data_IF_965375237506
#
_entry.id   IF_965375237506
#
_cell.length_a   1.000
_cell.length_b   1.000
_cell.length_c   1.000
_cell.angle_alpha   90.00
_cell.angle_beta   90.00
_cell.angle_gamma   90.00
#
_symmetry.space_group_name_H-M   'P 1'
#
loop_
_entity.id
_entity.type
_entity.pdbx_description
1 polymer ?
#
# COMPACT_ATOMS: atom_id res chain seq x y z
N UNK A 1 -11.01 -22.50 -4.93
CA UNK A 1 -9.49 -22.77 -5.50
C UNK A 1 -9.06 -24.02 -3.84
N UNK A 2 -9.31 -23.83 -2.57
CA UNK A 2 -8.80 -24.75 -1.42
C UNK A 2 -9.03 -26.32 -1.90
N UNK A 3 -10.25 -26.14 -2.54
CA UNK A 3 -10.88 -27.72 -2.80
C UNK A 3 -10.17 -28.48 -4.06
N UNK A 4 -9.96 -27.31 -4.77
CA UNK A 4 -9.13 -27.70 -6.01
C UNK A 4 -7.55 -28.63 -5.62
N UNK A 5 -6.68 -27.50 -5.11
CA UNK A 5 -6.10 -27.63 -5.00
C UNK A 5 -5.69 -29.12 -4.20
N UNK A 6 -6.76 -29.31 -2.95
CA UNK A 6 -6.53 -30.68 -2.71
C UNK A 6 -7.23 -31.80 -3.06
N UNK A 7 -7.89 -31.84 -4.02
CA UNK A 7 -8.19 -32.84 -5.32
C UNK A 7 -7.19 -33.21 -5.90
N UNK A 8 -6.27 -32.30 -5.82
CA UNK A 8 -4.85 -32.63 -7.16
C UNK A 8 -3.56 -32.93 -6.11
N UNK A 9 -3.50 -32.61 -4.78
CA UNK A 9 -2.69 -32.57 -4.16
C UNK A 9 -2.95 -32.76 -2.67
N UNK A 10 -3.91 -33.95 -2.37
CA UNK A 10 -4.42 -34.51 -0.96
C UNK A 10 -2.88 -33.92 0.22
N UNK A 11 -1.69 -34.42 -0.26
CA UNK A 11 -0.72 -34.22 1.05
C UNK A 11 -0.73 -32.56 1.49
N UNK A 12 -1.37 -31.54 0.45
CA UNK A 12 -0.96 -30.37 0.46
C UNK A 12 -1.72 -29.24 1.94
N UNK A 13 -0.97 -28.92 2.76
CA UNK A 13 -1.69 -28.22 4.14
C UNK A 13 -2.23 -26.66 3.84
N UNK A 14 -3.62 -26.53 4.43
CA UNK A 14 -4.23 -25.60 3.97
C UNK A 14 -3.68 -24.12 5.00
N UNK A 15 -3.65 -22.60 4.46
CA UNK A 15 -3.19 -22.02 5.85
C UNK A 15 -4.52 -20.86 5.60
N UNK A 16 -4.22 -20.27 5.10
CA UNK A 16 -5.40 -19.13 4.93
C UNK A 16 -5.48 -17.97 3.80
N UNK A 17 -6.71 -17.92 3.92
CA UNK A 17 -7.60 -17.45 2.02
C UNK A 17 -8.00 -16.14 2.32
N UNK A 18 -7.90 -15.24 2.50
CA UNK A 18 -8.47 -14.11 3.10
C UNK A 18 -8.95 -13.49 1.20
N UNK A 19 -10.31 -12.43 1.58
CA UNK A 19 -10.30 -11.76 -0.32
C UNK A 19 -9.51 -10.29 0.28
N UNK A 20 -9.02 -9.86 -0.97
CA UNK A 20 -8.39 -8.61 -1.13
C UNK A 20 -9.00 -7.61 -2.27
N UNK A 21 -8.64 -6.55 -2.14
CA UNK A 21 -9.74 -5.26 -2.73
C UNK A 21 -9.46 -5.57 -4.69
N UNK A 22 -8.74 -6.54 -5.14
CA UNK A 22 -8.69 -6.71 -6.01
C UNK A 22 -8.58 -8.11 -6.57
N UNK A 23 -9.21 -9.09 -5.34
CA UNK A 23 -9.72 -10.63 -6.16
C UNK A 23 -9.26 -11.44 -4.50
N UNK A 24 -8.55 -12.32 -4.76
CA UNK A 24 -8.44 -13.11 -3.19
C UNK A 24 -6.90 -13.71 -3.24
N UNK A 25 -6.34 -14.69 -2.18
CA UNK A 25 -5.45 -15.39 -2.00
C UNK A 25 -5.97 -16.68 -1.56
N UNK A 26 -4.87 -18.04 -1.28
CA UNK A 26 -4.78 -18.36 -0.27
C UNK A 26 -3.03 -19.01 -0.62
N UNK A 27 -2.94 -19.49 1.17
CA UNK A 27 -1.46 -20.03 1.02
C UNK A 27 -1.76 -21.63 1.63
N UNK A 28 -0.64 -22.01 1.18
CA UNK A 28 -0.71 -23.54 0.95
C UNK A 28 0.81 -24.21 1.55
N UNK A 29 0.67 -25.01 2.34
CA UNK A 29 2.28 -25.80 2.89
C UNK A 29 2.56 -26.96 1.58
N UNK A 30 3.38 -26.91 1.23
CA UNK A 30 4.27 -27.98 -0.06
C UNK A 30 5.11 -28.50 -0.01
N UNK A 31 5.94 -29.40 0.30
CA UNK A 31 7.37 -29.70 0.29
C UNK A 31 8.18 -29.14 -1.00
N UNK A 32 7.43 -29.29 -2.43
CA UNK A 32 7.54 -28.49 -3.47
C UNK A 32 6.68 -27.71 -3.64
N UNK A 33 7.41 -26.19 -3.75
CA UNK A 33 6.28 -24.72 -4.22
C UNK A 33 6.08 -25.18 -5.11
N UNK A 34 4.42 -24.57 -5.39
CA UNK A 34 3.85 -24.43 -6.78
C UNK A 34 4.46 -23.47 -7.69
N UNK A 35 4.48 -23.75 -8.86
CA UNK A 35 4.86 -22.93 -10.13
C UNK A 35 4.05 -23.07 -10.96
N UNK A 36 3.86 -21.64 -11.76
CA UNK A 36 3.24 -20.99 -12.77
C UNK A 36 2.40 -21.99 -13.85
N UNK A 37 3.12 -22.96 -13.88
CA UNK A 37 2.39 -23.91 -14.67
C UNK A 37 1.69 -24.91 -13.86
N UNK A 38 1.39 -25.14 -13.02
CA UNK A 38 0.59 -25.47 -11.93
C UNK A 38 -0.94 -24.79 -11.61
N UNK A 39 -1.04 -23.55 -12.24
CA UNK A 39 -1.73 -22.91 -11.67
C UNK A 39 -3.07 -22.86 -13.03
N UNK A 40 -2.79 -23.67 -14.09
CA UNK A 40 -3.51 -23.96 -15.19
C UNK A 40 -4.50 -25.33 -14.80
N UNK A 41 -3.21 -26.38 -14.40
CA UNK A 41 -4.20 -27.65 -13.73
C UNK A 41 -5.11 -27.21 -12.60
N UNK A 42 -4.80 -26.39 -11.62
CA UNK A 42 -5.61 -25.81 -10.60
C UNK A 42 -6.98 -25.40 -11.27
N UNK A 43 -6.71 -24.16 -11.88
CA UNK A 43 -8.21 -23.55 -12.29
C UNK A 43 -9.01 -24.47 -13.48
N UNK A 44 -8.67 -25.41 -13.87
CA UNK A 44 -8.93 -26.66 -14.58
C UNK A 44 -10.28 -27.40 -13.75
N UNK A 45 -9.41 -27.85 -12.67
CA UNK A 45 -10.29 -28.43 -11.77
C UNK A 45 -11.12 -26.72 -10.96
N UNK A 46 -10.50 -26.26 -10.77
CA UNK A 46 -11.86 -25.57 -10.01
C UNK A 46 -13.29 -25.42 -11.26
N UNK A 47 -12.59 -24.77 -12.08
CA UNK A 47 -13.99 -25.05 -13.44
C UNK A 47 -14.88 -26.63 -13.21
N UNK A 48 -14.56 -26.88 -13.09
CA UNK A 48 -15.18 -28.37 -12.58
C UNK A 48 -15.80 -28.46 -11.41
N UNK A 49 -15.64 -27.68 -10.37
CA UNK A 49 -15.75 -27.70 -9.27
C UNK A 49 -17.10 -26.78 -9.22
N UNK A 50 -16.65 -25.37 -9.60
CA UNK A 50 -17.47 -24.55 -10.17
C UNK A 50 -19.00 -25.23 -10.90
N UNK A 51 -18.91 -26.20 -11.83
CA UNK A 51 -19.91 -26.67 -13.30
C UNK A 51 -20.61 -28.04 -11.88
N UNK A 52 -20.26 -28.55 -10.95
CA UNK A 52 -20.86 -29.34 -9.91
C UNK A 52 -21.87 -28.80 -8.95
N UNK A 53 -21.75 -27.35 -8.81
CA UNK A 53 -22.59 -26.53 -8.47
C UNK A 53 -23.04 -26.63 -7.02
N UNK A 54 -21.74 -27.14 -6.07
CA UNK A 54 -22.00 -27.71 -4.75
C UNK A 54 -22.12 -26.79 -3.83
N UNK A 55 -23.22 -26.83 -3.39
CA UNK A 55 -23.74 -25.92 -2.19
C UNK A 55 -22.79 -25.60 -0.90
N UNK A 56 -22.63 -24.37 -0.46
CA UNK A 56 -22.00 -23.69 0.80
C UNK A 56 -22.59 -24.06 1.78
N UNK A 57 -22.44 -24.85 2.97
CA UNK A 57 -22.78 -24.87 4.00
C UNK A 57 -22.17 -24.70 5.45
N UNK A 58 -22.78 -23.14 6.11
CA UNK A 58 -21.84 -23.03 7.37
C UNK A 58 -22.40 -23.72 8.58
N UNK A 59 -21.57 -24.00 9.38
CA UNK A 59 -21.83 -24.69 10.54
C UNK A 59 -21.06 -24.72 11.73
N UNK A 60 -20.91 -24.71 12.85
CA UNK A 60 -20.50 -24.17 13.71
C UNK A 60 -19.60 -25.49 14.88
N UNK A 61 -18.67 -25.68 15.32
CA UNK A 61 -17.91 -26.46 16.18
C UNK A 61 -17.70 -26.14 17.67
N UNK A 62 -18.25 -26.32 18.50
CA UNK A 62 -16.72 -26.11 20.17
C UNK A 62 -15.59 -26.02 19.58
N UNK A 63 -14.76 -25.36 20.22
CA UNK A 63 -13.57 -25.22 20.39
C UNK A 63 -12.60 -26.31 20.40
N UNK A 64 -13.06 -26.72 21.19
CA UNK A 64 -12.69 -28.37 21.49
C UNK A 64 -12.30 -29.41 20.44
N UNK A 65 -13.93 -29.49 19.71
CA UNK A 65 -14.22 -30.28 18.78
C UNK A 65 -13.66 -29.36 17.13
N UNK A 66 -13.31 -28.65 17.01
CA UNK A 66 -13.03 -28.28 16.01
C UNK A 66 -11.35 -28.40 15.92
N UNK A 67 -10.84 -28.29 17.04
CA UNK A 67 -9.20 -28.58 17.09
C UNK A 67 -9.35 -30.07 17.55
N UNK A 68 -9.27 -30.72 17.81
CA UNK A 68 -10.14 -33.00 17.37
C UNK A 68 -9.88 -32.59 15.83
N UNK A 69 -11.11 -31.92 15.25
CA UNK A 69 -11.52 -32.62 13.95
C UNK A 69 -10.22 -32.34 13.11
N UNK A 70 -9.04 -30.74 13.38
CA UNK A 70 -8.47 -29.93 12.36
C UNK A 70 -7.32 -31.55 12.15
N UNK A 71 -6.85 -31.89 13.70
CA UNK A 71 -6.01 -32.70 14.26
C UNK A 71 -6.32 -34.01 13.29
N UNK A 72 -7.34 -34.63 13.19
CA UNK A 72 -7.71 -36.18 12.33
C UNK A 72 -7.65 -35.68 11.13
N UNK A 73 -7.63 -34.57 10.64
CA UNK A 73 -7.47 -34.55 8.77
C UNK A 73 -6.19 -33.74 8.65
N UNK A 74 -5.21 -33.38 9.71
CA UNK A 74 -3.98 -33.33 9.58
C UNK A 74 -3.65 -31.31 9.34
N UNK A 75 -4.10 -30.49 9.84
CA UNK A 75 -4.55 -29.37 9.19
C UNK A 75 -3.83 -27.99 9.99
N UNK A 76 -2.27 -28.49 10.57
CA UNK A 76 -1.80 -27.65 11.84
C UNK A 76 -1.76 -26.34 11.53
N UNK A 77 -2.08 -25.82 10.20
CA UNK A 77 -2.64 -23.45 10.48
C UNK A 77 -3.37 -23.60 10.76
N UNK A 78 -4.61 -24.46 10.83
CA UNK A 78 -5.94 -24.20 11.58
C UNK A 78 -6.08 -24.38 12.70
N UNK A 79 -5.20 -25.50 12.99
CA UNK A 79 -5.38 -25.80 14.52
C UNK A 79 -4.73 -25.07 14.92
N UNK A 80 -3.80 -23.95 15.04
CA UNK A 80 -3.30 -22.62 15.37
C UNK A 80 -4.08 -22.23 15.60
N UNK A 81 -4.67 -21.26 14.83
CA UNK A 81 -5.73 -20.32 14.23
C UNK A 81 -6.77 -20.63 15.46
N UNK A 82 -7.55 -21.52 15.40
CA UNK A 82 -8.39 -22.17 16.41
C UNK A 82 -8.13 -22.16 17.80
N UNK A 83 -6.47 -22.70 18.21
CA UNK A 83 -6.08 -22.75 19.33
C UNK A 83 -5.97 -21.03 19.91
N UNK A 84 -5.87 -20.22 19.42
CA UNK A 84 -5.67 -18.64 19.62
C UNK A 84 -7.23 -17.45 19.41
N UNK A 85 -8.29 -18.51 18.94
CA UNK A 85 -9.55 -18.47 19.73
C UNK A 85 -10.27 -19.05 20.20
N UNK A 86 -9.52 -20.11 20.83
CA UNK A 86 -10.46 -20.92 21.97
C UNK A 86 -10.36 -20.00 23.53
N UNK A 87 -9.30 -19.62 23.42
CA UNK A 87 -9.28 -18.50 24.91
C UNK A 87 -10.74 -17.49 24.71
N UNK A 88 -11.53 -17.23 24.12
CA UNK A 88 -12.40 -16.45 23.85
C UNK A 88 -14.01 -17.37 24.17
N UNK A 89 -13.97 -18.47 24.32
CA UNK A 89 -14.72 -19.40 24.20
C UNK A 89 -16.35 -19.63 23.23
N UNK A 90 -15.79 -19.16 22.24
CA UNK A 90 -16.96 -18.50 21.20
C UNK A 90 -16.77 -20.00 20.00
N UNK A 91 -17.93 -20.29 19.46
CA UNK A 91 -18.10 -21.19 18.44
C UNK A 91 -17.01 -20.85 17.05
N UNK A 92 -16.61 -21.60 16.84
CA UNK A 92 -15.84 -21.72 15.40
C UNK A 92 -16.54 -22.05 14.30
N UNK A 93 -16.33 -21.90 13.40
CA UNK A 93 -17.65 -21.35 11.68
C UNK A 93 -16.28 -22.13 11.24
N UNK A 94 -17.06 -23.26 10.63
CA UNK A 94 -17.14 -23.68 8.82
C UNK A 94 -17.47 -23.61 8.19
N UNK A 95 -17.20 -23.65 6.98
CA UNK A 95 -18.25 -24.08 5.80
C UNK A 95 -17.74 -25.36 4.90
N UNK A 96 -18.72 -26.17 4.75
CA UNK A 96 -18.59 -27.45 3.58
C UNK A 96 -19.30 -27.19 2.01
N UNK A 97 -18.26 -27.68 1.56
CA UNK A 97 -18.50 -27.46 -0.41
C UNK A 97 -18.42 -29.07 -0.41
N UNK A 98 -19.44 -29.79 -0.97
CA UNK A 98 -19.22 -31.23 -1.10
C UNK A 98 -18.78 -31.95 -0.01
N UNK A 99 -17.70 -32.74 -0.38
CA UNK A 99 -16.54 -33.41 0.17
C UNK A 99 -15.53 -32.48 1.50
N UNK A 100 -15.47 -31.69 0.62
CA UNK A 100 -14.26 -30.33 0.91
C UNK A 100 -14.89 -29.49 2.17
N UNK A 101 -14.33 -29.12 3.29
CA UNK A 101 -14.44 -28.33 4.46
C UNK A 101 -13.34 -27.61 5.11
N UNK A 102 -13.46 -26.32 5.42
CA UNK A 102 -12.52 -25.58 5.53
C UNK A 102 -13.24 -24.59 7.26
N UNK A 103 -12.20 -24.02 7.66
CA UNK A 103 -12.34 -22.72 8.84
C UNK A 103 -12.74 -21.80 7.93
N UNK A 104 -13.54 -21.07 7.95
CA UNK A 104 -13.95 -19.54 7.95
C UNK A 104 -15.10 -18.88 8.31
N UNK A 105 -14.80 -17.51 8.50
CA UNK A 105 -16.14 -16.44 9.16
C UNK A 105 -16.77 -16.72 8.22
N UNK A 106 -17.17 -16.48 7.14
CA UNK A 106 -17.98 -16.08 5.96
C UNK A 106 -17.97 -14.54 5.43
N UNK A 107 -18.58 -14.17 4.94
CA UNK A 107 -19.79 -14.89 4.27
C UNK A 107 -19.40 -15.56 3.20
N UNK A 108 -20.01 -16.51 2.60
CA UNK A 108 -19.76 -17.23 1.34
C UNK A 108 -21.66 -17.01 0.48
N UNK A 109 -20.54 -17.32 -0.74
CA UNK A 109 -21.85 -17.85 -1.64
C UNK A 109 -22.79 -18.70 -1.56
N UNK A 110 -23.87 -18.61 -2.16
CA UNK A 110 -24.84 -20.48 -1.72
C UNK A 110 -24.35 -21.43 -2.60
N UNK A 111 -23.45 -21.48 -3.55
CA UNK A 111 -23.02 -22.49 -4.37
C UNK A 111 -22.11 -22.12 -5.19
N UNK A 112 -21.32 -22.89 -5.62
CA UNK A 112 -20.19 -22.62 -6.40
C UNK A 112 -20.60 -21.97 -7.59
N UNK A 113 -21.97 -23.12 -8.49
CA UNK A 113 -22.83 -22.20 -9.56
C UNK A 113 -22.41 -20.97 -9.56
N UNK A 114 -22.27 -20.14 -8.80
CA UNK A 114 -22.65 -18.63 -8.54
C UNK A 114 -21.27 -17.64 -8.94
N UNK A 115 -20.24 -18.46 -9.27
CA UNK A 115 -18.75 -17.79 -9.75
C UNK A 115 -18.91 -18.23 -11.40
N UNK A 116 -18.75 -17.08 -11.93
CA UNK A 116 -19.06 -16.58 -12.82
C UNK A 116 -18.09 -16.60 -14.26
N UNK A 117 -16.89 -16.07 -13.71
CA UNK A 117 -15.60 -15.58 -13.94
C UNK A 117 -14.31 -15.54 -12.97
N UNK A 118 -13.70 -15.91 -13.29
CA UNK A 118 -12.12 -16.73 -12.37
C UNK A 118 -10.76 -16.61 -13.26
N UNK A 119 -9.67 -16.08 -12.78
CA UNK A 119 -8.81 -16.18 -13.07
C UNK A 119 -7.85 -16.49 -11.99
N UNK A 120 -6.51 -17.61 -12.13
CA UNK A 120 -5.67 -17.84 -10.82
C UNK A 120 -4.47 -16.44 -11.36
N UNK A 121 -3.17 -15.42 -10.80
CA UNK A 121 -3.11 -14.72 -11.23
C UNK A 121 -1.46 -15.20 -11.02
N UNK A 122 -1.23 -15.19 -9.95
CA UNK A 122 0.32 -15.67 -9.82
C UNK A 122 0.50 -16.84 -8.78
N UNK A 123 1.76 -17.46 -8.49
CA UNK A 123 2.16 -17.69 -7.42
C UNK A 123 3.32 -17.27 -6.60
N UNK A 124 3.63 -16.88 -5.59
CA UNK A 124 4.46 -16.28 -4.55
C UNK A 124 5.01 -17.31 -3.69
N UNK A 125 6.02 -16.88 -3.11
CA UNK A 125 6.74 -17.44 -1.47
C UNK A 125 5.64 -16.44 -0.41
N UNK A 126 5.54 -16.74 0.64
CA UNK A 126 4.45 -15.82 1.13
C UNK A 126 5.16 -16.39 2.76
N UNK A 127 5.90 -15.97 3.99
CA UNK A 127 6.10 -16.54 5.40
C UNK A 127 4.79 -16.40 6.21
N UNK A 128 4.48 -17.47 6.73
CA UNK A 128 3.68 -18.00 7.83
C UNK A 128 3.75 -16.59 8.70
N UNK A 129 2.30 -15.77 8.65
CA UNK A 129 2.29 -14.80 9.63
C UNK A 129 3.40 -13.41 9.16
N UNK A 130 3.88 -14.02 7.77
CA UNK A 130 4.53 -12.41 7.57
C UNK A 130 6.21 -12.76 7.93
N UNK A 131 6.58 -13.71 9.15
CA UNK A 131 7.89 -13.48 9.60
C UNK A 131 7.97 -14.72 9.09
N UNK A 132 9.70 -14.02 8.66
CA UNK A 132 10.94 -14.81 7.78
C UNK A 132 11.28 -16.11 8.88
N UNK A 133 10.93 -16.11 9.70
CA UNK A 133 11.43 -17.60 10.71
C UNK A 133 10.53 -17.81 11.24
N UNK A 134 9.31 -18.13 10.20
CA UNK A 134 8.73 -19.15 9.91
C UNK A 134 8.50 -19.87 8.73
N UNK A 135 7.72 -21.00 8.82
CA UNK A 135 7.59 -21.42 7.42
C UNK A 135 7.18 -20.82 6.13
N UNK A 136 7.91 -20.97 4.80
CA UNK A 136 7.76 -19.98 3.78
C UNK A 136 6.90 -21.71 2.92
N UNK A 137 5.36 -20.39 3.24
CA UNK A 137 4.21 -21.21 2.45
C UNK A 137 4.21 -20.10 0.61
N UNK A 138 3.78 -21.37 -0.01
CA UNK A 138 3.47 -21.15 -1.42
C UNK A 138 1.99 -20.11 -1.69
N UNK A 139 1.81 -18.80 -2.08
CA UNK A 139 0.37 -17.41 -1.88
C UNK A 139 0.19 -17.83 -3.16
N UNK A 140 -1.09 -18.43 -3.89
CA UNK A 140 -1.78 -18.41 -4.97
C UNK A 140 -2.86 -17.55 -5.18
N UNK A 141 -2.89 -16.62 -6.18
CA UNK A 141 -3.35 -15.16 -6.25
C UNK A 141 -4.72 -15.25 -7.07
N UNK A 142 -5.69 -15.16 -7.26
CA UNK A 142 -6.82 -14.97 -8.24
C UNK A 142 -7.24 -13.89 -7.44
N UNK A 143 -8.31 -13.61 -9.14
CA UNK A 143 -9.48 -12.74 -9.04
C UNK A 143 -10.96 -13.13 -9.94
N UNK A 144 -11.75 -12.72 -9.17
CA UNK A 144 -13.16 -13.48 -9.60
C UNK A 144 -14.23 -11.83 -10.03
N UNK A 145 -14.76 -12.32 -10.97
CA UNK A 145 -16.11 -10.95 -11.44
C UNK A 145 -17.54 -11.75 -11.72
N UNK A 146 -18.43 -10.91 -11.70
CA UNK A 146 -19.92 -11.26 -11.98
C UNK A 146 -20.04 -11.70 -13.70
N UNK A 147 -19.28 -11.16 -14.19
CA UNK A 147 -19.14 -11.84 -16.39
C UNK A 147 -17.64 -11.75 -16.29
N UNK A 148 -17.61 -12.76 -17.73
CA UNK A 148 -16.10 -13.03 -18.76
C UNK A 148 -15.79 -11.56 -18.87
N UNK A 149 -16.75 -10.90 -19.37
CA UNK A 149 -16.26 -9.24 -19.62
C UNK A 149 -15.51 -8.21 -18.88
N UNK A 150 -16.16 -8.29 -17.79
CA UNK A 150 -15.38 -7.56 -16.80
C UNK A 150 -13.99 -8.27 -16.73
N UNK A 151 -13.99 -9.67 -16.38
CA UNK A 151 -12.76 -10.08 -16.18
C UNK A 151 -11.50 -10.08 -17.09
N UNK A 152 -12.15 -10.09 -18.49
CA UNK A 152 -11.51 -9.69 -18.99
C UNK A 152 -10.53 -8.26 -19.10
N UNK A 153 -11.91 -7.22 -19.00
CA UNK A 153 -11.36 -6.09 -18.74
C UNK A 153 -10.51 -5.77 -17.81
N UNK A 154 -11.05 -6.25 -16.55
CA UNK A 154 -9.25 -6.49 -15.63
C UNK A 154 -8.40 -6.94 -16.17
N UNK A 155 -7.91 -8.08 -16.75
CA UNK A 155 -6.88 -9.29 -17.13
C UNK A 155 -6.36 -7.67 -18.29
N UNK A 156 -7.00 -7.10 -19.10
CA UNK A 156 -6.46 -6.21 -19.89
C UNK A 156 -5.81 -4.86 -19.11
N UNK A 157 -6.42 -4.39 -18.26
CA UNK A 157 -6.04 -2.89 -17.68
C UNK A 157 -4.87 -3.98 -16.39
N UNK A 158 -4.38 -4.92 -15.73
CA UNK A 158 -3.35 -5.42 -15.30
C UNK A 158 -2.07 -5.78 -16.12
N UNK A 159 -2.33 -5.85 -17.39
CA UNK A 159 -1.21 -6.08 -18.77
C UNK A 159 -0.65 -4.04 -19.22
N UNK A 160 -2.11 -4.29 -18.84
CA UNK A 160 -1.39 -2.78 -19.38
C UNK A 160 -0.39 -1.74 -18.16
N UNK A 161 -0.99 -2.04 -16.76
CA UNK A 161 -0.29 -1.86 -15.71
C UNK A 161 1.31 -2.52 -15.77
N UNK A 162 0.64 -3.29 -16.25
CA UNK A 162 2.16 -3.83 -16.29
C UNK A 162 3.61 -3.27 -17.05
N UNK A 163 2.99 -3.22 -18.29
CA UNK A 163 3.64 -2.33 -19.25
C UNK A 163 4.00 -1.15 -19.20
N UNK A 164 3.52 -0.44 -17.84
CA UNK A 164 3.43 0.80 -17.52
C UNK A 164 4.28 0.95 -16.43
N UNK A 165 5.21 -0.34 -15.73
CA UNK A 165 5.44 -0.47 -14.26
C UNK A 165 6.64 0.38 -14.50
N UNK A 166 6.53 1.94 -13.80
CA UNK A 166 7.46 2.67 -13.34
C UNK A 166 8.81 2.38 -13.35
N UNK A 167 8.91 1.36 -12.61
CA UNK A 167 10.63 0.49 -12.15
C UNK A 167 11.36 -0.19 -13.49
N UNK A 168 10.02 -0.78 -14.47
CA UNK A 168 10.85 -1.52 -15.79
C UNK A 168 10.87 0.03 -17.04
N UNK A 169 10.33 0.72 -16.79
CA UNK A 169 10.40 1.90 -17.97
C UNK A 169 11.77 2.90 -17.42
N UNK A 170 11.74 3.19 -16.00
CA UNK A 170 12.35 3.99 -15.64
C UNK A 170 14.10 3.62 -15.75
N UNK A 171 14.14 1.79 -15.49
CA UNK A 171 15.47 0.67 -16.29
C UNK A 171 15.93 1.25 -17.74
N UNK A 172 14.45 1.08 -18.48
CA UNK A 172 15.17 0.91 -20.05
C UNK A 172 15.09 1.91 -20.74
N UNK A 173 14.41 3.33 -19.98
CA UNK A 173 14.66 4.68 -20.73
C UNK A 173 15.89 5.38 -19.32
N UNK A 174 16.54 5.13 -18.88
CA UNK A 174 17.39 5.38 -18.17
C UNK A 174 17.04 6.42 -17.36
N UNK A 175 16.02 6.51 -16.30
CA UNK A 175 15.59 7.50 -16.12
C UNK A 175 16.38 7.52 -14.51
N UNK A 176 16.00 6.20 -13.81
CA UNK A 176 16.74 6.05 -12.53
C UNK A 176 17.10 4.73 -12.18
N UNK A 177 17.93 4.10 -11.15
CA UNK A 177 18.85 2.99 -11.44
C UNK A 177 18.47 2.85 -9.02
N UNK A 178 18.82 1.76 -8.66
CA UNK A 178 19.22 1.47 -7.57
C UNK A 178 20.39 0.66 -7.13
N UNK A 179 21.51 0.84 -6.26
CA UNK A 179 22.53 0.45 -5.79
C UNK A 179 22.63 0.17 -4.46
N UNK A 180 22.61 -1.20 -4.42
CA UNK A 180 22.79 -1.68 -2.79
C UNK A 180 23.66 -0.94 -2.37
N UNK A 181 24.79 -0.95 -2.59
CA UNK A 181 25.91 0.16 -1.56
C UNK A 181 25.38 1.26 -1.04
N UNK A 182 24.65 1.87 -1.67
CA UNK A 182 23.63 3.35 -1.32
C UNK A 182 23.00 3.22 -0.62
N UNK A 183 22.03 1.92 -0.67
CA UNK A 183 21.23 1.83 0.37
C UNK A 183 19.27 1.79 -0.66
N UNK A 184 18.54 1.05 -0.16
CA UNK A 184 17.30 0.87 -0.60
C UNK A 184 16.52 2.18 -0.24
N UNK A 185 15.60 2.48 -1.15
CA UNK A 185 14.82 3.78 -0.95
C UNK A 185 15.34 5.14 -1.51
N UNK A 186 16.66 4.62 -1.80
CA UNK A 186 17.96 5.78 -1.98
C UNK A 186 17.87 5.46 -4.10
N UNK A 187 17.11 6.06 -4.91
CA UNK A 187 17.52 5.60 -5.71
C UNK A 187 18.21 6.80 -6.37
N UNK A 188 19.19 6.32 -7.57
CA UNK A 188 20.05 7.64 -8.23
C UNK A 188 19.42 8.00 -9.15
N UNK A 189 18.88 8.95 -9.11
CA UNK A 189 18.36 9.76 -10.33
C UNK A 189 19.62 9.85 -11.74
N UNK A 190 19.36 9.17 -13.23
CA UNK A 190 20.11 9.50 -14.28
C UNK A 190 19.83 10.53 -15.24
N UNK A 191 20.81 10.88 -15.84
CA UNK A 191 20.94 11.88 -16.55
C UNK A 191 19.23 12.16 -17.59
N UNK A 192 18.74 11.35 -17.97
CA UNK A 192 17.37 11.73 -18.51
C UNK A 192 16.36 11.79 -17.28
N UNK A 193 16.76 11.37 -16.09
CA UNK A 193 15.43 11.77 -15.05
C UNK A 193 15.89 12.87 -14.40
N UNK A 194 17.23 13.51 -14.61
CA UNK A 194 17.21 14.98 -13.93
C UNK A 194 16.87 15.67 -14.73
N UNK A 195 16.84 15.69 -16.58
CA UNK A 195 15.62 16.20 -17.27
C UNK A 195 14.35 16.37 -17.10
N UNK A 196 14.12 15.54 -16.76
CA UNK A 196 12.36 15.40 -16.73
C UNK A 196 12.33 15.84 -15.73
N UNK A 197 12.83 16.03 -14.07
CA UNK A 197 12.99 16.32 -12.89
C UNK A 197 13.14 17.98 -12.99
N UNK A 198 13.79 18.24 -13.32
CA UNK A 198 14.41 19.76 -13.76
C UNK A 198 12.82 20.86 -15.05
N UNK A 199 12.86 20.13 -15.57
CA UNK A 199 11.57 20.77 -16.32
C UNK A 199 10.35 20.43 -15.92
N UNK A 200 9.35 19.99 -14.86
CA UNK A 200 8.86 19.69 -14.08
C UNK A 200 9.18 20.76 -12.54
N UNK A 201 9.85 20.61 -12.50
CA UNK A 201 10.31 21.79 -10.98
C UNK A 201 10.22 23.04 -11.27
N UNK A 202 10.39 23.27 -12.61
CA UNK A 202 11.13 24.58 -12.95
C UNK A 202 9.12 25.22 -14.02
N UNK A 203 8.68 24.38 -14.57
CA UNK A 203 7.25 24.37 -14.69
C UNK A 203 6.29 24.85 -13.30
N UNK A 204 6.35 23.84 -12.50
CA UNK A 204 5.48 24.04 -11.33
C UNK A 204 5.92 25.27 -10.47
N UNK A 205 7.25 25.61 -10.42
CA UNK A 205 7.52 27.23 -9.48
C UNK A 205 7.62 27.93 -10.36
N UNK A 206 6.94 28.05 -11.94
CA UNK A 206 7.06 29.10 -12.68
C UNK A 206 4.74 29.34 -12.20
N UNK A 207 4.36 28.01 -12.10
CA UNK A 207 3.14 28.10 -12.28
C UNK A 207 2.36 28.81 -10.80
N UNK A 208 3.30 28.18 -9.64
CA UNK A 208 3.20 29.16 -8.20
C UNK A 208 3.12 30.69 -8.59
N UNK A 209 4.49 31.17 -9.22
CA UNK A 209 4.86 32.41 -8.79
C UNK A 209 3.53 32.92 -9.67
N UNK A 210 3.23 32.53 -10.74
CA UNK A 210 1.94 33.33 -11.43
C UNK A 210 0.74 33.21 -10.47
N UNK A 211 0.41 32.57 -9.63
CA UNK A 211 -0.82 32.48 -8.96
C UNK A 211 -0.15 33.10 -7.55
N UNK A 212 0.85 33.49 -7.33
CA UNK A 212 1.48 34.59 -6.39
C UNK A 212 1.61 34.18 -5.01
N UNK A 213 2.34 32.40 -5.23
CA UNK A 213 3.70 31.73 -3.95
C UNK A 213 4.60 32.40 -4.42
N UNK A 214 5.16 32.97 -2.86
CA UNK A 214 6.96 33.10 -2.67
C UNK A 214 7.50 32.46 -2.27
N UNK A 215 8.66 32.21 -3.46
CA UNK A 215 9.56 31.26 -3.01
C UNK A 215 10.30 31.32 -1.47
N UNK A 216 10.61 30.23 -0.73
CA UNK A 216 11.32 30.11 -0.13
C UNK A 216 12.39 28.87 -0.30
N UNK A 217 13.75 28.99 0.98
CA UNK A 217 14.33 27.81 0.99
C UNK A 217 14.59 27.78 2.31
N UNK A 218 14.56 26.49 2.98
CA UNK A 218 14.35 26.15 4.42
C UNK A 218 15.78 24.88 4.68
N UNK A 219 16.74 24.76 5.54
CA UNK A 219 17.37 23.95 5.81
C UNK A 219 16.85 22.38 5.70
N UNK A 220 17.80 21.13 5.37
CA UNK A 220 17.24 19.81 5.34
C UNK A 220 17.66 19.53 6.49
N UNK A 221 17.99 20.03 7.97
CA UNK A 221 17.29 18.98 9.02
C UNK A 221 17.61 20.36 9.96
N UNK A 222 17.24 20.27 11.40
CA UNK A 222 17.20 20.82 12.17
C UNK A 222 17.19 19.96 13.79
N UNK A 223 17.42 20.79 14.77
CA UNK A 223 17.46 20.67 16.21
C UNK A 223 15.58 19.63 16.51
N UNK A 224 16.04 18.94 17.40
CA UNK A 224 15.01 17.77 17.89
C UNK A 224 13.73 18.93 18.23
N UNK A 225 14.60 20.04 18.88
CA UNK A 225 13.47 20.92 19.58
C UNK A 225 12.22 21.67 18.69
N UNK A 226 12.80 21.58 17.19
CA UNK A 226 11.43 22.43 16.63
C UNK A 226 10.43 21.19 16.03
N UNK A 227 10.98 19.63 16.09
CA UNK A 227 9.84 19.01 16.10
C UNK A 227 9.15 18.55 16.74
N UNK A 228 9.66 18.88 18.27
CA UNK A 228 8.78 18.68 19.57
C UNK A 228 7.70 20.14 19.96
N UNK A 229 8.09 21.34 18.93
CA UNK A 229 7.79 22.09 19.16
C UNK A 229 6.51 22.04 18.43
N UNK A 230 6.45 21.18 16.96
CA UNK A 230 5.47 21.14 16.25
C UNK A 230 4.78 19.40 16.53
N UNK A 231 5.04 18.78 17.38
CA UNK A 231 4.01 18.00 17.86
C UNK A 231 5.06 16.52 16.67
N UNK A 232 5.50 16.59 16.03
CA UNK A 232 6.18 16.08 14.87
C UNK A 232 7.22 14.57 15.65
N UNK A 233 7.93 15.17 16.93
CA UNK A 233 8.91 14.31 17.61
C UNK A 233 8.17 13.08 18.39
N UNK A 234 7.36 13.61 18.89
CA UNK A 234 5.99 12.54 19.32
C UNK A 234 5.39 11.46 18.86
N UNK A 235 4.99 11.45 17.49
CA UNK A 235 4.25 10.98 16.59
C UNK A 235 4.74 10.72 15.23
N UNK A 236 6.37 10.69 14.99
CA UNK A 236 6.81 10.45 13.78
C UNK A 236 8.10 10.19 13.89
N UNK A 237 8.69 10.09 15.46
CA UNK A 237 10.09 10.24 15.34
C UNK A 237 10.80 8.73 15.36
N UNK A 238 10.18 7.78 15.23
CA UNK A 238 10.40 6.20 14.36
C UNK A 238 10.29 6.52 12.71
N UNK A 239 9.61 7.56 11.89
CA UNK A 239 9.74 7.38 10.73
C UNK A 239 10.84 8.54 9.68
N UNK A 240 11.51 9.31 11.15
CA UNK A 240 12.54 10.09 11.01
C UNK A 240 13.74 9.37 11.02
N UNK A 241 15.00 10.56 10.63
CA UNK A 241 16.50 9.98 10.47
C UNK A 241 16.97 11.32 11.76
N UNK A 242 17.41 10.63 12.73
CA UNK A 242 18.10 10.94 13.62
C UNK A 242 19.26 10.97 13.79
N UNK A 243 19.72 12.30 14.16
CA UNK A 243 21.34 12.34 14.11
C UNK A 243 21.77 12.83 15.72
N UNK A 244 22.33 11.73 16.20
CA UNK A 244 22.50 11.70 17.47
C UNK A 244 21.63 11.16 18.45
N UNK A 245 22.10 11.00 19.91
CA UNK A 245 21.66 10.22 21.11
C UNK A 245 21.02 11.24 21.97
N UNK A 246 19.93 11.42 22.12
CA UNK A 246 18.92 12.37 23.39
C UNK A 246 19.74 11.91 24.69
N UNK A 247 20.29 10.92 25.04
CA UNK A 247 20.57 10.66 26.59
C UNK A 247 21.98 10.87 26.98
N UNK A 248 22.66 10.96 25.58
CA UNK A 248 24.51 11.38 25.50
C UNK A 248 24.92 12.89 24.78
N UNK A 249 24.25 13.01 24.13
CA UNK A 249 24.37 14.08 23.26
C UNK A 249 23.52 15.73 23.52
N UNK A 250 24.41 16.75 23.92
CA UNK A 250 24.10 18.04 24.27
C UNK A 250 22.59 18.54 23.08
N UNK A 251 23.22 17.82 21.95
CA UNK A 251 22.00 18.46 20.80
C UNK A 251 21.65 17.35 19.91
N UNK A 252 20.80 17.24 19.84
CA UNK A 252 20.09 15.89 18.39
C UNK A 252 19.65 16.64 17.25
N UNK A 253 19.74 16.47 16.38
CA UNK A 253 19.25 16.67 15.12
C UNK A 253 18.22 15.64 14.43
N UNK A 254 17.40 16.15 13.44
CA UNK A 254 16.67 15.12 12.02
C UNK A 254 16.62 15.37 11.17
N UNK A 255 16.90 14.77 10.07
CA UNK A 255 16.63 15.10 8.64
C UNK A 255 14.87 15.62 8.60
N UNK A 256 14.97 16.60 8.12
CA UNK A 256 13.12 16.63 7.79
C UNK A 256 12.47 16.00 7.52
N UNK A 257 11.61 15.46 8.38
CA UNK A 257 10.33 14.68 7.19
C UNK A 257 9.04 15.36 6.01
N UNK A 258 9.04 16.90 6.80
CA UNK A 258 8.19 17.89 6.24
C UNK A 258 9.05 19.04 6.20
N UNK A 259 8.56 20.25 5.72
CA UNK A 259 8.80 21.38 5.53
C UNK A 259 8.09 22.53 6.77
N UNK A 260 6.69 21.97 7.15
CA UNK A 260 5.43 22.63 7.78
C UNK A 260 6.53 23.82 8.80
N UNK A 261 7.07 23.01 9.75
CA UNK A 261 7.64 23.81 11.11
C UNK A 261 9.12 25.01 10.65
N UNK A 262 9.22 24.93 9.63
CA UNK A 262 10.59 25.51 8.74
C UNK A 262 9.76 27.29 8.28
N UNK A 263 8.48 26.53 7.68
CA UNK A 263 7.98 27.90 7.00
C UNK A 263 7.33 28.68 7.70
N UNK A 264 6.93 28.15 9.23
CA UNK A 264 6.30 28.54 10.24
C UNK A 264 7.08 29.75 10.79
N UNK A 265 8.75 29.28 10.77
CA UNK A 265 9.76 30.13 11.03
C UNK A 265 9.97 31.43 10.16
N UNK A 266 10.07 30.79 8.82
CA UNK A 266 10.23 32.02 7.76
C UNK A 266 8.81 33.06 8.19
N UNK A 267 7.84 32.58 8.00
CA UNK A 267 6.80 33.67 8.11
C UNK A 267 7.07 34.59 9.58
N UNK A 268 7.83 33.78 10.86
CA UNK A 268 7.46 34.48 12.15
C UNK A 268 9.63 35.13 11.84
N UNK A 269 9.90 35.52 10.73
CA UNK A 269 11.53 36.04 10.93
C UNK A 269 10.89 37.65 10.64
N UNK A 270 9.50 38.16 10.58
CA UNK A 270 9.40 39.45 10.25
C UNK A 270 7.87 39.74 10.37
N UNK A 271 7.65 40.83 10.56
CA UNK A 271 6.40 41.26 11.75
C UNK A 271 5.38 41.77 10.40
N UNK A 272 4.38 40.46 10.28
CA UNK A 272 3.22 41.36 9.44
C UNK A 272 1.94 41.79 10.17
N UNK A 273 1.75 42.22 8.80
CA UNK A 273 -0.36 43.13 9.26
C UNK A 273 -0.94 42.33 8.74
N UNK A 274 -2.48 42.12 9.28
CA UNK A 274 -3.57 41.62 8.60
C UNK A 274 -3.72 41.90 7.05
N UNK A 275 -3.44 43.18 6.90
CA UNK A 275 -3.23 43.69 5.07
C UNK A 275 -2.54 42.99 4.55
N UNK A 276 -1.72 41.90 4.89
CA UNK A 276 -0.19 41.27 4.22
C UNK A 276 -0.99 40.09 3.77
N UNK A 277 -1.90 39.79 4.29
CA UNK A 277 -2.64 38.43 4.18
C UNK A 277 -3.58 38.34 2.88
N UNK A 278 -3.52 37.52 2.08
CA UNK A 278 -3.08 36.09 2.03
C UNK A 278 -1.30 36.32 2.01
N UNK A 279 -0.53 35.50 2.70
CA UNK A 279 0.59 35.21 2.04
C UNK A 279 1.11 33.85 1.80
N UNK A 280 0.99 33.16 0.74
CA UNK A 280 1.59 32.07 -0.22
C UNK A 280 3.02 31.59 0.04
N UNK A 281 3.66 31.03 0.76
CA UNK A 281 4.52 30.28 0.68
C UNK A 281 5.15 28.96 -0.17
N UNK A 282 5.75 28.68 -0.96
CA UNK A 282 6.19 27.67 -1.91
C UNK A 282 7.35 27.40 -2.02
N UNK A 283 7.99 26.07 -1.86
CA UNK A 283 9.23 25.32 -1.43
C UNK A 283 9.05 24.10 -2.40
N UNK A 284 10.45 23.77 -3.35
CA UNK A 284 10.39 22.55 -4.00
C UNK A 284 11.70 22.16 -3.10
N UNK A 285 11.11 21.12 -2.01
CA UNK A 285 11.73 20.87 -0.46
C UNK A 285 12.06 19.45 -0.68
N UNK A 286 13.21 19.10 -0.76
CA UNK A 286 13.91 17.48 -0.39
C UNK A 286 13.83 17.43 1.26
N UNK A 287 12.90 16.31 0.90
CA UNK A 287 12.51 15.08 2.21
C UNK A 287 12.60 14.07 2.17
N UNK A 288 13.06 14.02 3.95
CA UNK A 288 13.56 12.67 4.13
C UNK A 288 12.75 11.73 5.28
N UNK A 289 12.20 10.59 5.14
CA UNK A 289 11.47 9.62 5.97
C UNK A 289 12.10 7.87 5.94
N UNK A 290 12.51 7.56 7.07
CA UNK A 290 13.19 6.10 7.53
C UNK A 290 11.69 5.16 7.35
N UNK A 291 11.71 4.73 6.06
CA UNK A 291 10.50 3.63 5.63
C UNK A 291 11.08 2.28 5.83
N UNK A 292 10.31 1.66 6.06
CA UNK A 292 10.76 0.41 6.43
C UNK A 292 11.24 -0.86 5.33
N UNK A 293 11.61 -1.39 4.95
CA UNK A 293 12.41 -2.36 3.83
C UNK A 293 11.31 -2.63 2.94
N UNK A 294 10.20 -3.64 3.70
CA UNK A 294 8.41 -3.53 3.38
C UNK A 294 7.96 -2.86 2.44
N UNK A 295 7.88 -1.53 3.03
CA UNK A 295 7.02 -0.83 2.43
C UNK A 295 7.52 0.27 1.20
N UNK A 296 8.91 -0.01 0.71
CA UNK A 296 9.77 0.66 -0.32
C UNK A 296 9.61 0.41 -1.55
N UNK A 297 8.76 1.03 -2.22
CA UNK A 297 8.71 0.55 -3.88
C UNK A 297 8.89 1.87 -4.75
N UNK A 298 9.72 1.41 -5.92
CA UNK A 298 10.56 2.36 -6.71
C UNK A 298 10.99 3.73 -6.50
N UNK A 299 10.35 4.85 -7.24
CA UNK A 299 10.08 6.38 -6.82
C UNK A 299 8.84 6.63 -6.22
N UNK A 300 7.74 5.40 -5.99
CA UNK A 300 6.74 6.30 -5.21
C UNK A 300 6.70 5.84 -3.78
N UNK A 301 7.55 5.04 -3.38
CA UNK A 301 7.48 5.23 -1.81
C UNK A 301 9.34 5.11 -1.34
N UNK A 302 9.85 5.92 -1.11
CA UNK A 302 11.25 6.24 -0.79
C UNK A 302 12.06 6.87 0.24
N UNK A 303 12.97 7.16 0.41
CA UNK A 303 13.49 7.07 1.83
C UNK A 303 14.05 8.47 1.63
N UNK A 304 14.55 9.21 0.23
CA UNK A 304 14.89 10.83 0.09
C UNK A 304 13.58 11.29 -1.12
N UNK A 305 12.81 11.86 -1.25
CA UNK A 305 11.64 12.74 -2.31
C UNK A 305 12.06 14.44 -2.26
N UNK A 306 11.39 14.68 -3.53
CA UNK A 306 11.49 16.20 -3.29
C UNK A 306 9.89 16.22 -3.84
N UNK A 307 9.34 17.17 -3.15
CA UNK A 307 7.95 17.51 -3.26
C UNK A 307 8.25 19.01 -3.73
N UNK A 308 7.37 19.48 -4.63
CA UNK A 308 6.82 20.98 -4.59
C UNK A 308 5.14 20.87 -3.26
N UNK A 309 5.29 21.80 -2.34
CA UNK A 309 5.00 21.93 -1.37
C UNK A 309 4.59 23.87 -1.61
N UNK A 310 3.14 24.06 -0.44
CA UNK A 310 2.97 25.72 -0.42
C UNK A 310 2.53 25.52 1.30
N UNK A 311 2.71 26.80 1.76
CA UNK A 311 2.25 26.58 3.25
C UNK A 311 1.58 28.61 2.89
N UNK A 312 0.33 28.48 3.24
CA UNK A 312 -0.70 29.57 3.22
C UNK A 312 -1.19 30.33 4.50
N UNK A 313 -0.79 31.41 4.55
CA UNK A 313 -0.85 31.75 5.94
C UNK A 313 -2.13 32.98 5.70
N UNK A 314 -3.31 32.56 6.10
CA UNK A 314 -4.75 33.57 5.33
C UNK A 314 -5.66 33.62 6.66
N UNK A 315 -6.45 34.84 6.27
CA UNK A 315 -7.67 34.95 7.76
C UNK A 315 -8.73 34.08 7.42
N UNK A 316 -9.54 33.98 8.27
CA UNK A 316 -10.68 33.13 8.34
C UNK A 316 -11.56 33.60 7.62
N UNK A 317 -11.88 34.47 6.69
CA UNK A 317 -12.87 35.17 5.58
C UNK A 317 -11.86 34.81 4.45
N UNK A 318 -10.83 34.57 4.34
CA UNK A 318 -10.10 34.28 3.18
C UNK A 318 -9.56 32.12 2.65
N UNK A 319 -10.20 31.83 3.93
CA UNK A 319 -10.06 30.52 3.81
C UNK A 319 -10.74 29.59 2.77
N UNK A 320 -11.60 29.48 2.71
CA UNK A 320 -12.63 29.34 1.66
C UNK A 320 -12.68 29.25 0.01
N UNK A 321 -11.72 31.04 -0.46
CA UNK A 321 -11.03 31.23 -1.39
C UNK A 321 -9.76 30.68 -1.47
N UNK A 322 -8.97 30.66 -0.86
CA UNK A 322 -7.43 30.20 -0.87
C UNK A 322 -7.52 28.34 -0.96
N UNK A 323 -8.51 27.84 -0.49
CA UNK A 323 -8.63 26.54 -0.64
C UNK A 323 -8.71 26.08 -1.83
N UNK A 324 -10.19 26.75 -2.39
CA UNK A 324 -10.30 26.74 -3.89
C UNK A 324 -9.26 26.65 -4.62
N UNK A 325 -8.72 27.74 -4.67
CA UNK A 325 -7.26 27.95 -5.46
C UNK A 325 -6.51 27.00 -5.29
N UNK A 326 -6.10 26.06 -4.15
CA UNK A 326 -5.46 25.53 -4.21
C UNK A 326 -5.73 24.11 -4.49
N UNK A 327 -7.20 23.63 -4.62
CA UNK A 327 -7.72 23.07 -5.61
C UNK A 327 -7.15 22.63 -7.28
N UNK A 328 -7.94 24.09 -7.29
CA UNK A 328 -7.62 24.83 -8.94
C UNK A 328 -6.16 24.31 -9.45
N UNK A 329 -5.15 25.25 -8.50
CA UNK A 329 -3.66 24.26 -9.31
C UNK A 329 -3.31 23.02 -8.99
N UNK A 330 -4.25 22.31 -8.11
CA UNK A 330 -3.45 20.70 -8.18
C UNK A 330 -4.59 19.91 -9.33
N UNK A 331 -5.77 20.51 -9.68
CA UNK A 331 -6.49 19.95 -10.93
C UNK A 331 -5.82 20.62 -12.18
N UNK A 332 -5.45 21.68 -12.28
CA UNK A 332 -4.00 22.07 -13.68
C UNK A 332 -3.22 21.41 -13.55
N UNK A 333 -2.40 21.27 -12.63
CA UNK A 333 -1.29 20.05 -12.41
C UNK A 333 -1.78 18.55 -12.89
N UNK A 334 -2.77 18.10 -12.14
CA UNK A 334 -2.97 16.83 -13.29
C UNK A 334 -3.42 16.51 -14.54
N UNK A 335 -4.40 17.86 -14.78
CA UNK A 335 -4.65 17.81 -16.32
C UNK A 335 -3.31 18.03 -16.99
N UNK A 336 -2.50 18.87 -16.96
CA UNK A 336 -1.18 18.89 -17.78
C UNK A 336 -0.62 17.76 -17.57
N UNK A 337 -0.25 16.88 -16.53
CA UNK A 337 -0.09 15.53 -16.85
C UNK A 337 -0.61 14.90 -17.35
N UNK A 338 -2.08 14.98 -17.71
CA UNK A 338 -3.01 13.51 -18.51
C UNK A 338 -3.23 12.37 -17.25
N UNK A 339 -3.26 12.94 -15.94
CA UNK A 339 -3.91 12.18 -14.87
C UNK A 339 -5.47 11.85 -14.46
N UNK A 340 -5.91 13.48 -15.12
CA UNK A 340 -7.44 14.43 -14.41
C UNK A 340 -8.17 13.40 -14.08
N UNK A 341 -8.13 12.22 -14.62
CA UNK A 341 -9.35 11.18 -13.88
C UNK A 341 -9.69 10.91 -12.61
N UNK A 342 -7.71 10.91 -12.34
CA UNK A 342 -7.64 9.77 -11.39
C UNK A 342 -7.77 10.69 -9.59
N UNK A 343 -8.21 12.13 -9.78
CA UNK A 343 -9.16 12.84 -8.90
C UNK A 343 -10.10 12.56 -8.17
N UNK A 344 -10.26 12.06 -7.48
CA UNK A 344 -12.03 12.14 -6.77
C UNK A 344 -11.68 12.56 -5.49
N UNK A 345 -12.98 13.40 -5.37
CA UNK A 345 -13.12 14.34 -4.08
C UNK A 345 -13.00 13.63 -2.70
N UNK A 346 -13.31 12.07 -2.62
CA UNK A 346 -12.99 11.24 -1.76
C UNK A 346 -11.56 11.73 -1.14
N UNK A 347 -10.74 11.35 -2.26
CA UNK A 347 -9.00 11.29 -1.98
C UNK A 347 -8.41 12.60 -1.40
N UNK A 348 -9.49 13.71 -1.63
CA UNK A 348 -9.39 14.95 -1.48
C UNK A 348 -9.69 15.37 -0.06
N UNK A 349 -10.85 14.97 0.15
CA UNK A 349 -11.84 15.32 1.24
C UNK A 349 -11.66 14.55 2.48
N UNK A 350 -11.24 13.12 2.45
CA UNK A 350 -11.50 12.26 3.61
C UNK A 350 -9.70 11.55 4.05
N UNK A 351 -8.40 12.20 3.90
CA UNK A 351 -7.29 11.77 4.34
C UNK A 351 -7.04 11.02 5.48
N UNK A 352 -8.13 11.64 5.99
CA UNK A 352 -8.04 11.12 7.87
C UNK A 352 -9.08 9.63 8.22
N UNK A 353 -9.62 9.11 7.35
CA UNK A 353 -10.58 8.18 7.23
C UNK A 353 -10.01 6.86 7.37
N UNK A 354 -8.43 6.66 6.69
CA UNK A 354 -8.09 5.40 6.64
C UNK A 354 -6.61 5.28 7.41
N UNK A 355 -6.58 6.19 8.15
CA UNK A 355 -5.17 6.38 9.30
C UNK A 355 -5.40 5.74 10.49
#
# INVERSE_FOLDING_TARGET
LAQAVKRLYPEVKLAIGPAIDNGFYYDFDKDTPFMPEDLEAIEAEMKKIVKEDLKLEQFEMAPADAIKYLKEIDEPYKVELCEEHAGKNEPISFYKQGEFTDLCAGPHLMSTGYVKAFKLTSCTGAYWRGSEKNAMLTRIYGTAYASKDELKEHLEQMEEAKRRDHNKLGREMKIFTTVDVIGQGLPLIMPNGVIMMQELQRWIEDEETKRGYIRTKTPLMAKSDLYKISGHWDHYKEGMFVLGDEETDKEVFALRPMTCPFQYYVYKAEQHSYRDLPLRYGETSTLFRNEDSGEMHGLTRVRQFTISEGHLIVRPDQMVKEFKDCIALAQYCLQVLGVEEDLSLIHISEPTRQA
#
